data_IF_395338095731
#
_entry.id   IF_395338095731
#
_cell.length_a   1.000
_cell.length_b   1.000
_cell.length_c   1.000
_cell.angle_alpha   90.00
_cell.angle_beta   90.00
_cell.angle_gamma   90.00
#
_symmetry.space_group_name_H-M   'P 1'
#
loop_
_entity.id
_entity.type
_entity.pdbx_description
1 polymer ?
#
# COMPACT_ATOMS: atom_id res chain seq x y z
N UNK A 1 -13.94 -3.71 -13.60
CA UNK A 1 -14.30 -2.06 -13.01
C UNK A 1 -13.39 -1.58 -13.00
N UNK A 2 -14.27 -0.80 -13.88
CA UNK A 2 -13.49 0.77 -13.98
C UNK A 2 -13.36 1.44 -12.48
N UNK A 3 -12.37 1.89 -12.28
CA UNK A 3 -12.08 2.75 -10.93
C UNK A 3 -12.56 4.20 -11.31
N UNK A 4 -13.08 4.47 -10.18
CA UNK A 4 -13.75 5.74 -10.24
C UNK A 4 -12.49 6.63 -9.58
N UNK A 5 -11.53 6.46 -9.10
CA UNK A 5 -10.74 7.27 -8.09
C UNK A 5 -8.81 6.61 -8.79
N UNK A 6 -8.37 7.34 -8.78
CA UNK A 6 -7.04 7.13 -9.33
C UNK A 6 -5.95 6.40 -8.31
N UNK A 7 -5.27 5.50 -8.79
CA UNK A 7 -4.57 4.48 -7.77
C UNK A 7 -3.34 4.43 -8.06
N UNK A 8 -2.38 5.15 -7.77
CA UNK A 8 -0.90 5.01 -7.96
C UNK A 8 -0.38 3.73 -7.51
N UNK A 9 0.51 3.14 -8.65
CA UNK A 9 1.43 1.98 -8.31
C UNK A 9 2.77 1.76 -8.50
N UNK A 10 3.10 2.18 -7.63
CA UNK A 10 4.74 2.20 -7.88
C UNK A 10 5.52 0.61 -7.30
N UNK A 11 6.37 0.17 -7.87
CA UNK A 11 7.28 -0.83 -7.82
C UNK A 11 8.54 -0.65 -7.59
N UNK A 12 8.97 -1.81 -6.58
CA UNK A 12 10.47 -1.70 -6.14
C UNK A 12 10.87 -2.63 -6.95
N UNK A 13 12.10 -2.48 -8.37
CA UNK A 13 12.29 -3.17 -8.96
C UNK A 13 13.49 -3.83 -8.37
N UNK A 14 14.39 -3.56 -7.13
CA UNK A 14 15.38 -4.40 -6.16
C UNK A 14 14.66 -5.24 -5.59
N UNK A 15 13.39 -5.31 -5.55
CA UNK A 15 12.74 -6.44 -4.89
C UNK A 15 12.32 -7.60 -5.74
N UNK A 16 12.85 -7.49 -6.85
CA UNK A 16 12.89 -8.99 -7.53
C UNK A 16 14.04 -10.14 -6.96
N UNK A 17 15.10 -9.37 -7.00
CA UNK A 17 16.36 -10.24 -6.46
C UNK A 17 15.52 -11.16 -5.47
N UNK A 18 15.45 -10.80 -3.98
CA UNK A 18 14.69 -11.73 -2.64
C UNK A 18 13.25 -12.64 -3.31
N UNK A 19 12.77 -11.92 -4.38
CA UNK A 19 11.27 -12.67 -5.27
C UNK A 19 11.89 -14.21 -5.99
N UNK A 20 13.38 -13.60 -6.39
CA UNK A 20 13.98 -14.72 -7.30
C UNK A 20 14.46 -15.76 -6.08
N UNK A 21 15.09 -15.28 -5.11
CA UNK A 21 15.99 -16.20 -4.71
C UNK A 21 15.26 -17.12 -3.55
N UNK A 22 13.81 -16.23 -3.42
CA UNK A 22 12.91 -17.22 -2.62
C UNK A 22 11.84 -18.60 -3.73
N UNK A 23 11.77 -17.87 -4.72
CA UNK A 23 11.35 -18.54 -6.22
C UNK A 23 12.28 -19.70 -6.34
N UNK A 24 13.86 -19.59 -6.36
CA UNK A 24 14.79 -20.60 -6.69
C UNK A 24 15.10 -22.04 -5.28
N UNK A 25 14.78 -20.81 -4.02
CA UNK A 25 14.49 -22.16 -2.70
C UNK A 25 13.34 -23.03 -3.18
N UNK A 26 11.85 -22.25 -3.45
CA UNK A 26 10.97 -23.26 -3.72
C UNK A 26 11.14 -24.37 -4.98
N UNK A 27 11.63 -23.88 -5.75
CA UNK A 27 11.70 -24.54 -6.89
C UNK A 27 13.07 -25.78 -6.36
N UNK A 28 14.24 -25.33 -5.32
CA UNK A 28 15.34 -26.44 -5.06
C UNK A 28 14.46 -27.78 -4.11
N UNK A 29 13.25 -27.40 -3.13
CA UNK A 29 12.73 -28.42 -2.79
C UNK A 29 11.76 -28.99 -3.61
N UNK A 30 11.35 -28.34 -4.43
CA UNK A 30 10.44 -29.26 -5.61
C UNK A 30 11.21 -30.56 -6.13
N UNK A 31 12.42 -29.77 -6.65
CA UNK A 31 13.50 -30.78 -7.04
C UNK A 31 13.88 -32.23 -6.39
N UNK A 32 13.87 -32.51 -4.89
CA UNK A 32 14.17 -33.11 -4.19
C UNK A 32 12.84 -34.21 -4.03
N UNK A 33 11.78 -33.96 -4.35
CA UNK A 33 10.66 -34.95 -4.52
C UNK A 33 10.45 -34.96 -6.08
N UNK A 34 10.22 -34.45 -7.02
CA UNK A 34 9.65 -34.32 -8.15
C UNK A 34 10.78 -33.59 -8.73
N UNK A 35 11.72 -34.01 -9.32
CA UNK A 35 12.83 -33.44 -10.52
C UNK A 35 12.24 -32.44 -11.65
N UNK A 36 11.94 -33.68 -12.35
CA UNK A 36 10.86 -33.43 -14.45
C UNK A 36 9.98 -32.32 -13.83
N UNK A 37 9.08 -32.01 -12.57
CA UNK A 37 8.08 -31.38 -12.81
C UNK A 37 8.53 -30.01 -11.53
N UNK A 38 9.46 -29.97 -11.26
CA UNK A 38 9.84 -29.09 -10.44
C UNK A 38 10.16 -27.60 -10.59
N UNK A 39 10.18 -27.44 -11.92
CA UNK A 39 10.18 -25.79 -12.83
C UNK A 39 8.66 -25.23 -12.63
N UNK A 40 7.55 -26.30 -12.87
CA UNK A 40 6.55 -25.98 -12.83
C UNK A 40 6.25 -25.89 -11.63
N UNK A 41 6.15 -26.54 -10.34
CA UNK A 41 5.63 -26.43 -9.08
C UNK A 41 5.89 -25.96 -8.76
N UNK A 42 7.01 -25.16 -8.34
CA UNK A 42 7.77 -24.12 -7.76
C UNK A 42 7.18 -22.58 -8.00
N UNK A 43 7.31 -22.09 -9.11
CA UNK A 43 6.80 -21.26 -9.34
C UNK A 43 5.06 -20.69 -9.13
N UNK A 44 4.43 -21.78 -9.35
CA UNK A 44 3.33 -21.92 -9.29
C UNK A 44 2.55 -22.03 -8.01
N UNK A 45 3.64 -22.82 -6.73
CA UNK A 45 3.46 -22.60 -5.66
C UNK A 45 3.87 -21.38 -5.25
N UNK A 46 4.82 -20.16 -5.27
CA UNK A 46 5.81 -19.47 -5.26
C UNK A 46 4.10 -18.04 -5.71
N UNK A 47 3.38 -18.59 -6.63
CA UNK A 47 2.34 -17.92 -7.02
C UNK A 47 1.01 -17.61 -6.25
N UNK A 48 0.81 -18.80 -5.57
CA UNK A 48 -0.45 -19.32 -4.55
C UNK A 48 0.11 -18.36 -3.31
N UNK A 49 1.47 -19.01 -3.17
CA UNK A 49 1.43 -18.28 -1.57
C UNK A 49 1.75 -16.92 -1.63
N UNK A 50 2.30 -15.96 -2.68
CA UNK A 50 2.36 -14.60 -2.78
C UNK A 50 0.23 -13.70 -3.07
N UNK A 51 -0.15 -15.27 -3.83
CA UNK A 51 -1.48 -14.48 -3.81
C UNK A 51 -2.55 -14.72 -2.71
N UNK A 52 -1.97 -15.49 -1.78
CA UNK A 52 -2.79 -15.88 -0.26
C UNK A 52 -2.12 -15.26 0.57
N UNK A 53 -1.35 -14.24 0.94
CA UNK A 53 -0.27 -13.57 1.84
C UNK A 53 -0.82 -11.78 1.47
N UNK A 54 -0.84 -12.07 0.18
CA UNK A 54 -1.25 -10.66 -0.30
C UNK A 54 -2.92 -10.29 -0.41
N UNK A 55 -3.29 -11.18 0.13
CA UNK A 55 -4.74 -11.43 -0.01
C UNK A 55 -5.39 -11.40 1.78
N UNK A 56 -4.84 -12.00 2.64
CA UNK A 56 -5.10 -12.38 3.73
C UNK A 56 -4.82 -11.29 4.80
N UNK A 57 -3.73 -10.76 4.79
CA UNK A 57 -2.74 -10.02 5.77
C UNK A 57 -3.13 -8.47 5.47
N UNK A 58 -3.04 -8.11 4.61
CA UNK A 58 -3.72 -6.74 4.10
C UNK A 58 -4.65 -6.48 4.16
N UNK A 59 -5.95 -7.16 4.49
CA UNK A 59 -7.38 -7.44 4.64
C UNK A 59 -8.04 -5.86 4.42
N UNK A 60 -7.82 -5.19 5.42
CA UNK A 60 -8.24 -3.94 5.86
C UNK A 60 -7.89 -3.08 4.66
N UNK A 61 -6.94 -2.74 4.55
CA UNK A 61 -6.06 -2.21 3.04
C UNK A 61 -6.68 -2.25 2.19
N UNK A 62 -7.36 -3.58 1.42
CA UNK A 62 -8.03 -3.94 0.35
C UNK A 62 -9.32 -3.47 0.50
N UNK A 63 -9.91 -3.83 1.44
CA UNK A 63 -11.35 -3.28 2.16
C UNK A 63 -11.23 -1.65 2.00
N UNK A 64 -10.19 -0.93 2.17
CA UNK A 64 -10.20 0.50 2.59
C UNK A 64 -10.39 0.87 0.91
N UNK A 65 -9.53 0.25 -0.10
CA UNK A 65 -8.94 0.68 -1.64
C UNK A 65 -10.73 0.45 -1.98
N UNK A 66 -11.49 -1.34 -2.02
CA UNK A 66 -12.56 -1.21 -2.76
C UNK A 66 -13.65 0.00 -2.22
N UNK A 67 -13.76 0.28 -0.49
CA UNK A 67 -14.72 1.07 -0.76
C UNK A 67 -14.32 2.33 -1.44
N UNK A 68 -12.56 2.59 -0.81
CA UNK A 68 -12.83 4.09 -2.01
C UNK A 68 -13.14 4.20 -3.00
N UNK A 69 -13.08 3.48 -4.00
CA UNK A 69 -12.77 2.79 -5.17
C UNK A 69 -14.98 2.82 -5.66
N UNK A 70 -15.37 2.90 -4.41
CA UNK A 70 -16.90 2.58 -4.51
C UNK A 70 -17.29 4.38 -4.07
N UNK A 71 -16.04 4.92 -3.69
CA UNK A 71 -16.45 6.74 -3.15
C UNK A 71 -17.15 6.68 -1.60
N UNK A 72 -17.19 5.53 -0.98
CA UNK A 72 -17.29 5.27 0.38
C UNK A 72 -16.31 6.13 1.31
N UNK A 73 -15.87 7.20 1.07
CA UNK A 73 -14.44 7.80 1.88
C UNK A 73 -14.93 7.07 3.13
N UNK A 74 -15.53 7.88 4.01
CA UNK A 74 -15.93 7.56 5.64
C UNK A 74 -15.56 5.85 5.92
N UNK A 75 -16.28 5.03 5.51
CA UNK A 75 -15.78 3.99 5.64
C UNK A 75 -14.46 3.21 4.91
N UNK A 76 -14.01 3.92 4.20
CA UNK A 76 -12.90 3.51 3.68
C UNK A 76 -11.89 4.30 4.85
N UNK A 77 -11.84 5.09 5.21
CA UNK A 77 -10.92 5.68 6.36
C UNK A 77 -10.64 5.08 7.68
N UNK A 78 -12.13 4.35 7.94
CA UNK A 78 -11.88 3.43 9.16
C UNK A 78 -11.05 2.00 8.69
N UNK A 79 -11.18 1.40 7.51
CA UNK A 79 -9.98 0.16 7.40
C UNK A 79 -9.00 0.86 7.07
N UNK A 80 -8.62 2.00 6.33
CA UNK A 80 -7.16 2.53 6.54
C UNK A 80 -6.60 2.37 7.72
N UNK A 81 -7.29 3.01 8.71
CA UNK A 81 -7.15 3.34 10.24
C UNK A 81 -6.75 1.53 10.43
N UNK A 82 -7.05 0.46 10.68
CA UNK A 82 -7.16 -0.44 11.10
C UNK A 82 -5.76 -0.96 10.50
N UNK A 83 -5.69 -0.47 9.14
CA UNK A 83 -4.56 -1.19 8.03
C UNK A 83 -3.02 -0.44 8.92
N UNK A 84 -3.47 0.97 9.31
CA UNK A 84 -2.26 1.70 9.39
C UNK A 84 -2.10 0.83 11.03
N UNK A 85 -2.96 0.54 11.87
CA UNK A 85 -2.80 0.53 13.35
C UNK A 85 -1.84 -1.18 12.91
N UNK A 86 -2.28 -1.87 11.77
CA UNK A 86 -1.98 -3.29 12.16
C UNK A 86 -0.91 -3.18 11.69
N UNK A 87 -0.56 -2.53 10.67
CA UNK A 87 1.69 -2.71 10.58
C UNK A 87 2.22 -1.70 11.18
N UNK A 88 1.77 -0.78 11.65
CA UNK A 88 2.54 -0.04 12.81
C UNK A 88 2.72 -0.93 13.73
N UNK A 89 2.00 -1.73 14.55
CA UNK A 89 2.01 -2.98 15.90
C UNK A 89 2.72 -4.31 14.96
N UNK A 90 2.57 -4.27 14.00
CA UNK A 90 3.77 -5.50 13.48
C UNK A 90 4.93 -4.50 12.59
N UNK A 91 5.53 -3.70 12.54
CA UNK A 91 6.68 -2.82 11.74
C UNK A 91 7.49 -3.89 10.92
N UNK A 92 8.13 -5.08 11.57
CA UNK A 92 8.59 -6.78 10.78
C UNK A 92 8.24 -6.55 9.58
N UNK A 93 6.81 -6.85 9.79
CA UNK A 93 5.89 -7.20 8.65
C UNK A 93 6.01 -6.27 7.10
N UNK A 94 6.07 -4.93 7.69
CA UNK A 94 5.87 -4.22 6.14
C UNK A 94 7.13 -3.50 5.87
N UNK A 95 8.28 -3.53 6.96
CA UNK A 95 9.82 -3.31 6.56
C UNK A 95 10.37 -4.79 5.58
N UNK A 96 9.96 -5.87 5.93
CA UNK A 96 10.32 -6.92 5.44
C UNK A 96 9.40 -7.33 4.24
N UNK A 97 7.86 -6.83 3.56
CA UNK A 97 7.35 -7.12 3.16
C UNK A 97 7.23 -7.84 1.73
N UNK A 98 8.83 -7.49 0.83
CA UNK A 98 9.92 -8.53 0.02
C UNK A 98 9.18 -10.35 0.22
N UNK A 99 9.90 -10.48 1.70
CA UNK A 99 10.09 -11.65 1.73
C UNK A 99 8.63 -12.42 2.46
N UNK A 100 8.27 -11.02 3.64
CA UNK A 100 7.25 -11.35 4.56
C UNK A 100 5.78 -11.78 3.72
N UNK A 101 5.74 -10.88 2.74
CA UNK A 101 4.26 -10.76 1.86
C UNK A 101 4.24 -11.39 0.25
N UNK A 102 5.48 -11.49 -0.16
CA UNK A 102 5.83 -11.67 -1.07
C UNK A 102 5.25 -10.11 -2.34
N UNK A 103 5.70 -9.38 -1.73
CA UNK A 103 5.31 -7.90 -2.55
C UNK A 103 6.50 -7.15 -2.89
N UNK A 104 5.87 -6.47 -4.25
CA UNK A 104 7.22 -5.70 -4.90
C UNK A 104 6.24 -4.28 -4.34
N UNK A 105 5.34 -3.74 -4.01
CA UNK A 105 5.37 -2.34 -3.64
C UNK A 105 6.57 -1.51 -3.24
N UNK A 106 6.29 -0.64 -3.89
CA UNK A 106 7.32 0.52 -3.40
C UNK A 106 7.55 1.28 -2.22
N UNK A 107 5.90 1.37 -1.94
CA UNK A 107 5.31 2.10 -0.45
C UNK A 107 5.33 0.82 0.49
N UNK A 108 5.40 1.35 1.70
CA UNK A 108 5.13 0.32 2.90
C UNK A 108 3.02 0.39 3.02
N UNK A 109 2.95 -0.84 3.76
CA UNK A 109 1.33 -0.44 3.96
C UNK A 109 1.04 0.54 4.58
N UNK A 110 1.95 0.66 5.83
CA UNK A 110 2.01 2.79 6.68
C UNK A 110 1.39 3.40 6.30
N UNK A 111 2.92 4.01 4.72
CA UNK A 111 2.78 4.98 4.28
C UNK A 111 1.38 5.17 3.38
N UNK A 112 0.88 3.91 2.60
CA UNK A 112 -0.13 4.13 1.65
C UNK A 112 -1.09 3.91 3.00
N UNK A 113 -1.50 3.68 3.90
CA UNK A 113 -2.96 3.91 4.36
C UNK A 113 -2.63 5.49 4.50
N UNK A 114 -1.75 6.12 5.19
CA UNK A 114 -1.72 7.48 5.73
C UNK A 114 -2.17 8.41 4.60
N UNK A 115 -1.24 7.94 3.38
CA UNK A 115 -2.25 8.79 2.11
C UNK A 115 -3.52 8.84 1.68
N UNK A 116 -3.91 7.53 1.51
CA UNK A 116 -5.16 6.76 1.27
C UNK A 116 -6.44 7.59 2.35
N UNK A 117 -6.11 7.66 3.99
CA UNK A 117 -6.81 8.50 4.87
C UNK A 117 -6.53 10.24 4.47
N UNK A 118 -5.41 10.65 4.40
CA UNK A 118 -5.63 11.80 4.09
C UNK A 118 -6.41 12.39 2.43
N UNK A 119 -6.35 11.40 1.62
CA UNK A 119 -7.16 11.71 0.37
C UNK A 119 -8.72 11.25 0.41
N UNK A 120 -9.06 10.85 1.26
CA UNK A 120 -10.65 10.31 2.15
C UNK A 120 -10.78 11.48 2.79
N UNK A 121 -10.24 12.50 3.46
CA UNK A 121 -10.34 13.29 3.91
C UNK A 121 -10.82 14.57 3.00
N UNK A 122 -9.82 14.46 1.50
CA UNK A 122 -10.55 15.57 1.15
C UNK A 122 -11.40 15.44 0.35
N UNK A 123 -12.07 14.23 0.01
CA UNK A 123 -13.23 13.76 -0.60
C UNK A 123 -14.44 14.37 0.25
N UNK A 124 -14.54 14.45 1.32
CA UNK A 124 -15.66 14.32 2.05
C UNK A 124 -15.34 16.13 2.28
N UNK A 125 -14.61 16.82 1.80
CA UNK A 125 -14.57 18.03 2.26
C UNK A 125 -14.07 18.76 3.64
N UNK A 126 -13.27 17.61 4.52
CA UNK A 126 -12.48 17.85 5.48
C UNK A 126 -10.70 18.16 5.75
N UNK A 127 -10.98 19.34 5.23
CA UNK A 127 -9.29 20.19 4.53
C UNK A 127 -8.46 20.24 5.80
N UNK A 128 -8.50 20.15 7.20
CA UNK A 128 -8.04 20.07 8.51
C UNK A 128 -7.25 18.99 8.18
N UNK A 129 -7.97 17.89 8.45
CA UNK A 129 -8.02 16.72 9.06
C UNK A 129 -7.39 15.55 7.68
N UNK A 130 -7.32 16.85 6.45
CA UNK A 130 -6.81 15.83 5.20
C UNK A 130 -4.71 16.25 5.26
N UNK A 131 -5.16 17.44 5.70
CA UNK A 131 -3.76 18.36 5.76
C UNK A 131 -2.69 17.54 7.11
N UNK A 132 -3.42 17.16 7.66
CA UNK A 132 -2.98 16.78 9.08
C UNK A 132 -2.17 15.29 8.66
N UNK A 133 -3.18 14.69 7.80
CA UNK A 133 -2.62 13.35 7.84
C UNK A 133 -1.50 13.49 6.66
N UNK A 134 -1.54 14.32 5.64
CA UNK A 134 -0.12 14.51 5.05
C UNK A 134 0.75 14.92 4.75
N UNK A 135 0.69 15.74 6.39
CA UNK A 135 1.91 16.64 7.35
C UNK A 135 2.48 15.25 8.13
N UNK A 136 1.90 14.32 8.46
CA UNK A 136 2.07 13.10 9.28
C UNK A 136 2.72 12.03 8.60
N UNK A 137 1.56 11.94 7.36
CA UNK A 137 3.07 11.09 6.52
C UNK A 137 4.42 11.61 6.21
N UNK A 138 4.71 12.77 5.54
CA UNK A 138 5.80 13.39 5.93
C UNK A 138 6.78 13.49 6.77
N UNK A 139 6.21 13.15 8.15
CA UNK A 139 6.96 12.70 9.60
C UNK A 139 7.64 12.07 9.23
N UNK A 140 6.70 10.58 8.91
CA UNK A 140 7.13 9.37 8.97
C UNK A 140 7.94 8.61 7.61
N UNK A 141 7.72 9.70 6.56
CA UNK A 141 8.32 9.00 4.93
C UNK A 141 8.25 10.53 4.66
N UNK A 142 9.26 11.03 4.48
CA UNK A 142 9.48 12.14 4.04
C UNK A 142 10.16 12.50 2.53
N UNK A 143 10.07 11.59 2.00
CA UNK A 143 10.12 11.32 0.40
C UNK A 143 8.73 11.12 0.09
N UNK A 144 7.79 10.69 0.61
CA UNK A 144 6.18 10.39 -0.21
C UNK A 144 5.89 11.81 -1.07
N UNK A 145 6.14 11.29 -2.47
CA UNK A 145 5.89 12.73 -3.65
C UNK A 145 4.18 12.84 -3.69
N UNK A 146 3.54 11.93 -3.12
CA UNK A 146 1.62 12.13 -3.06
C UNK A 146 1.66 13.33 -1.72
N UNK A 147 2.07 13.23 -0.91
CA UNK A 147 2.02 14.10 0.22
C UNK A 147 2.29 15.30 0.38
N UNK A 148 3.38 15.39 -0.50
CA UNK A 148 4.20 16.56 -0.80
C UNK A 148 3.16 17.31 -1.89
N UNK A 149 2.56 16.62 -2.86
CA UNK A 149 1.70 17.13 -3.98
C UNK A 149 0.29 17.95 -3.40
N UNK A 150 -0.03 16.43 -2.29
CA UNK A 150 -1.65 16.92 -1.82
C UNK A 150 -1.24 18.37 -0.68
N UNK A 151 -0.50 18.62 -0.68
CA UNK A 151 -0.13 19.93 0.25
C UNK A 151 -0.22 21.30 -0.10
N UNK A 152 0.78 20.85 -0.90
CA UNK A 152 0.73 22.17 -1.68
C UNK A 152 -0.63 22.58 -2.40
N UNK A 153 -1.39 21.42 -2.94
CA UNK A 153 -2.75 22.01 -3.81
C UNK A 153 -3.39 22.39 -2.16
N UNK A 154 -3.39 22.34 -1.60
CA UNK A 154 -4.38 22.68 -0.06
C UNK A 154 -3.55 23.87 0.36
N UNK A 155 -2.35 23.60 0.51
CA UNK A 155 -1.89 25.81 0.25
C UNK A 155 -2.15 26.63 -0.72
N UNK A 156 -1.86 26.26 -1.93
CA UNK A 156 -2.51 26.89 -2.98
C UNK A 156 -4.20 27.81 -2.93
N UNK A 157 -5.16 26.40 -1.98
CA UNK A 157 -6.53 26.81 -2.04
C UNK A 157 -6.46 27.79 -0.80
N UNK A 158 -5.75 27.50 0.28
CA UNK A 158 -5.72 28.47 1.65
C UNK A 158 -5.68 30.10 1.22
N UNK A 159 -4.55 30.35 0.47
CA UNK A 159 -4.12 31.36 -0.17
C UNK A 159 -4.75 31.95 -0.94
N UNK A 160 -5.50 31.70 -1.47
CA UNK A 160 -6.38 32.07 -2.57
C UNK A 160 -7.80 32.74 -1.72
N UNK A 161 -8.61 31.82 -0.64
CA UNK A 161 -9.67 32.25 0.40
C UNK A 161 -8.88 33.53 0.75
N UNK A 162 -7.61 33.22 1.72
CA UNK A 162 -6.75 34.66 2.47
C UNK A 162 -7.03 36.25 1.20
N UNK A 163 -6.61 35.67 -0.14
CA UNK A 163 -6.90 37.18 -1.17
C UNK A 163 -8.16 37.67 -1.37
N UNK A 164 -9.37 36.64 -0.94
CA UNK A 164 -10.95 37.34 -1.32
C UNK A 164 -11.38 37.83 -0.24
N UNK A 165 -10.93 37.73 0.74
CA UNK A 165 -10.78 38.95 2.10
C UNK A 165 -10.79 39.65 2.43
#
# INVERSE_FOLDING_TARGET
MSSKTPTVRQTNWISIIPHLIIMGIIILIWHQINPEQAFLYGPLTYLLLSMILRYLIPKDHRNGIKKNHAGKFEEAILDFQKSYTYFKKHEWLDKYRFVTLLSASKMSYQEMALINIGFCYAQIGNGEKSKAYYEKTLQDFPNNGMAKAALRMLHAMDNKEAQQL
#
